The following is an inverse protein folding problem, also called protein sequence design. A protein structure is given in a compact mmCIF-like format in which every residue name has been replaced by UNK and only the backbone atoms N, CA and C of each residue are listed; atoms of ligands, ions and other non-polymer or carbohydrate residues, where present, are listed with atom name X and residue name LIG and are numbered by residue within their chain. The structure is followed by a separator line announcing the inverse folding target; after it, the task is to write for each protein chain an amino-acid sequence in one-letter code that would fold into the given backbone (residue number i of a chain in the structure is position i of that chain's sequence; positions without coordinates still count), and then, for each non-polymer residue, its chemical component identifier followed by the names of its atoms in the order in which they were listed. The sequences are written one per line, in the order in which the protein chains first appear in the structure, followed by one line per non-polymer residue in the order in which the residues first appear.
data_IF_199322295346
#
_entry.id   IF_199322295346
#
_cell.length_a   1.000
_cell.length_b   1.000
_cell.length_c   1.000
_cell.angle_alpha   90.00
_cell.angle_beta   90.00
_cell.angle_gamma   90.00
#
_symmetry.space_group_name_H-M   'P 1'
#
loop_
_entity.id
_entity.type
_entity.pdbx_description
1 polymer ?
#
# COMPACT_ATOMS: atom_id res chain seq x y z
N UNK A 1 14.91 -0.62 -16.51
CA UNK A 1 16.43 -0.95 -16.40
C UNK A 1 16.79 -0.49 -15.51
N UNK A 2 17.41 -1.96 -15.14
CA UNK A 2 18.10 -1.47 -13.23
C UNK A 2 19.47 -1.71 -13.52
N UNK A 3 20.13 -0.34 -13.17
CA UNK A 3 21.59 -0.08 -13.05
C UNK A 3 21.94 0.04 -11.66
N UNK A 4 22.79 -0.78 -11.09
CA UNK A 4 23.18 -0.67 -10.11
C UNK A 4 24.43 -0.03 -9.27
N UNK A 5 24.80 0.43 -8.92
CA UNK A 5 25.87 1.30 -8.01
C UNK A 5 26.95 0.30 -8.51
N UNK A 6 27.22 -1.06 -7.80
CA UNK A 6 27.96 -1.84 -7.98
C UNK A 6 27.70 -3.14 -8.61
N UNK A 7 28.48 -3.53 -9.39
CA UNK A 7 28.26 -4.49 -9.94
C UNK A 7 27.82 -6.01 -9.84
N UNK A 8 28.48 -5.96 -8.78
CA UNK A 8 28.16 -7.44 -7.31
C UNK A 8 26.97 -7.65 -7.25
N UNK A 9 26.10 -6.38 -6.86
CA UNK A 9 24.85 -6.14 -6.79
C UNK A 9 23.52 -7.11 -7.69
N UNK A 10 24.01 -7.51 -8.92
CA UNK A 10 23.05 -7.81 -9.62
C UNK A 10 22.34 -8.94 -9.82
N UNK A 11 23.32 -9.95 -8.78
CA UNK A 11 23.21 -11.62 -8.89
C UNK A 11 21.74 -11.57 -7.81
N UNK A 12 22.00 -10.37 -6.46
CA UNK A 12 21.25 -10.47 -5.50
C UNK A 12 19.86 -10.08 -5.80
N UNK A 13 20.27 -8.87 -6.86
CA UNK A 13 19.08 -7.97 -7.26
C UNK A 13 18.45 -9.21 -8.15
N UNK A 14 18.43 -9.56 -8.94
CA UNK A 14 18.11 -10.46 -9.80
C UNK A 14 16.91 -11.88 -8.66
N UNK A 15 17.93 -12.51 -8.12
CA UNK A 15 17.52 -13.54 -6.90
C UNK A 15 16.13 -12.37 -5.99
N UNK A 16 16.25 -11.32 -5.81
CA UNK A 16 15.54 -10.83 -5.04
C UNK A 16 14.17 -10.72 -5.63
N UNK A 17 14.17 -9.99 -7.26
CA UNK A 17 13.12 -9.87 -8.59
C UNK A 17 12.83 -11.19 -8.51
N UNK A 18 13.12 -12.59 -8.63
CA UNK A 18 12.69 -13.38 -8.90
C UNK A 18 11.91 -14.19 -7.87
N UNK A 19 12.14 -14.17 -6.73
CA UNK A 19 11.56 -14.23 -5.29
C UNK A 19 10.05 -13.34 -5.28
N UNK A 20 9.95 -11.90 -5.77
CA UNK A 20 9.15 -11.58 -5.59
C UNK A 20 8.20 -11.80 -6.60
N UNK A 21 6.54 -11.20 -6.18
CA UNK A 21 5.29 -11.50 -6.79
C UNK A 21 5.46 -10.23 -8.00
N UNK A 22 6.56 -9.82 -8.39
CA UNK A 22 6.43 -9.20 -10.36
C UNK A 22 5.92 -9.89 -11.45
N UNK A 23 6.49 -11.12 -11.10
CA UNK A 23 6.01 -12.08 -12.19
C UNK A 23 6.28 -11.90 -13.66
N UNK A 24 7.77 -11.27 -13.66
CA UNK A 24 8.52 -10.76 -14.66
C UNK A 24 9.72 -11.24 -14.66
N UNK A 25 10.72 -11.80 -16.07
CA UNK A 25 11.76 -12.72 -15.41
C UNK A 25 12.88 -11.52 -16.06
N UNK A 26 13.62 -11.23 -15.06
CA UNK A 26 14.89 -10.19 -15.19
C UNK A 26 15.74 -10.62 -16.37
N UNK A 27 16.41 -10.06 -17.25
CA UNK A 27 17.37 -10.20 -18.05
C UNK A 27 18.70 -9.34 -17.59
N UNK A 28 19.70 -10.47 -17.04
CA UNK A 28 20.83 -9.76 -16.96
C UNK A 28 21.77 -9.78 -17.87
N UNK A 29 22.74 -8.57 -18.31
CA UNK A 29 23.15 -8.23 -18.62
C UNK A 29 25.03 -8.28 -18.71
N UNK A 30 25.15 -8.08 -16.96
CA UNK A 30 26.33 -8.29 -16.67
C UNK A 30 26.64 -6.71 -16.45
N UNK A 31 25.93 -5.78 -16.84
CA UNK A 31 25.92 -4.26 -16.49
C UNK A 31 24.60 -4.43 -15.81
N UNK A 32 23.45 -4.52 -16.63
CA UNK A 32 22.35 -4.25 -16.26
C UNK A 32 21.44 -4.90 -15.81
N UNK A 33 20.40 -4.91 -15.48
CA UNK A 33 18.99 -5.62 -15.52
C UNK A 33 18.03 -5.22 -16.49
N UNK A 34 17.67 -6.04 -17.51
CA UNK A 34 16.18 -5.55 -17.78
C UNK A 34 14.90 -6.12 -17.71
N UNK A 35 14.19 -5.69 -17.39
CA UNK A 35 12.78 -6.04 -16.92
C UNK A 35 11.75 -6.03 -17.94
N UNK A 36 11.37 -6.81 -19.38
CA UNK A 36 10.70 -6.85 -20.42
C UNK A 36 9.02 -6.74 -19.72
N UNK A 37 8.59 -5.65 -19.94
CA UNK A 37 6.96 -5.74 -19.72
C UNK A 37 6.02 -6.41 -20.79
N UNK A 38 5.35 -7.71 -20.36
CA UNK A 38 4.65 -8.20 -21.35
C UNK A 38 3.76 -7.37 -21.88
N UNK A 39 2.63 -7.54 -22.82
CA UNK A 39 1.52 -7.29 -23.05
C UNK A 39 0.12 -7.70 -22.00
N UNK A 40 -0.35 -6.91 -21.61
CA UNK A 40 -1.60 -7.68 -20.21
C UNK A 40 -2.15 -7.95 -20.56
N UNK A 41 -2.52 -9.25 -20.65
CA UNK A 41 -3.75 -10.50 -20.55
C UNK A 41 -5.00 -9.83 -20.01
N UNK A 42 -5.43 -10.28 -20.11
CA UNK A 42 -7.19 -10.07 -19.49
C UNK A 42 -6.98 -11.20 -18.04
N UNK A 43 -6.29 -12.15 -17.90
CA UNK A 43 -6.06 -13.01 -16.33
C UNK A 43 -4.71 -12.47 -15.64
N UNK A 44 -4.07 -11.83 -16.66
CA UNK A 44 -3.12 -10.69 -15.67
C UNK A 44 -3.29 -9.65 -15.42
N UNK A 45 -4.16 -8.83 -15.82
CA UNK A 45 -5.30 -7.42 -15.31
C UNK A 45 -6.43 -8.19 -14.16
N UNK A 46 -6.91 -8.72 -13.99
CA UNK A 46 -7.60 -9.34 -13.18
C UNK A 46 -6.88 -9.78 -12.08
N UNK A 47 -6.01 -10.26 -11.85
CA UNK A 47 -4.77 -10.71 -11.25
C UNK A 47 -4.58 -9.19 -10.18
N UNK A 48 -3.75 -8.52 -11.45
CA UNK A 48 -3.53 -6.87 -10.89
C UNK A 48 -4.50 -6.37 -9.77
N UNK A 49 -5.93 -6.41 -10.96
CA UNK A 49 -6.80 -5.96 -10.21
C UNK A 49 -7.14 -6.50 -8.40
N UNK A 50 -6.92 -7.99 -8.37
CA UNK A 50 -6.97 -8.70 -7.02
C UNK A 50 -6.11 -8.21 -5.88
N UNK A 51 -4.68 -7.98 -6.36
CA UNK A 51 -3.77 -7.58 -5.79
C UNK A 51 -3.86 -6.19 -5.07
N UNK A 52 -4.32 -5.15 -6.28
CA UNK A 52 -4.55 -3.96 -5.81
C UNK A 52 -5.61 -4.04 -4.46
N UNK A 53 -6.79 -4.82 -4.68
CA UNK A 53 -7.98 -4.27 -3.77
C UNK A 53 -7.28 -5.25 -2.47
N UNK A 54 -6.49 -6.30 -2.24
CA UNK A 54 -5.63 -6.78 -1.29
C UNK A 54 -4.91 -5.39 -0.54
N UNK A 55 -4.26 -4.90 -1.32
CA UNK A 55 -3.24 -3.82 -1.06
C UNK A 55 -4.39 -2.87 -0.31
N UNK A 56 -5.36 -2.45 -1.34
CA UNK A 56 -6.76 -1.43 -0.25
C UNK A 56 -7.06 -1.82 1.10
N UNK A 57 -7.22 -2.86 1.15
CA UNK A 57 -8.29 -3.38 2.37
C UNK A 57 -6.79 -3.40 3.47
N UNK A 58 -5.56 -3.70 3.37
CA UNK A 58 -4.80 -3.74 3.82
C UNK A 58 -4.76 -2.33 4.53
N UNK A 59 -4.51 -1.39 3.70
CA UNK A 59 -4.53 -0.28 4.35
C UNK A 59 -5.73 0.47 4.93
N UNK A 60 -6.97 0.25 4.94
CA UNK A 60 -7.65 0.30 5.82
C UNK A 60 -7.77 -0.26 6.67
N UNK A 61 -7.12 -1.20 6.98
CA UNK A 61 -6.71 -2.18 8.81
C UNK A 61 -5.81 -1.16 9.18
N UNK A 62 -4.84 -0.75 8.54
CA UNK A 62 -3.87 -0.22 9.08
C UNK A 62 -4.29 1.82 9.63
N UNK A 63 -5.13 2.09 8.76
CA UNK A 63 -6.16 2.97 8.94
C UNK A 63 -7.17 3.14 10.17
N UNK A 64 -7.54 1.70 10.56
CA UNK A 64 -8.32 1.39 11.73
C UNK A 64 -7.76 1.48 12.73
N UNK A 65 -6.73 0.50 12.49
CA UNK A 65 -5.49 0.24 13.77
C UNK A 65 -5.01 1.76 14.50
N UNK A 66 -4.78 2.45 13.73
CA UNK A 66 -4.37 3.73 14.10
C UNK A 66 -5.38 5.04 14.62
N UNK A 67 -6.54 4.69 14.09
CA UNK A 67 -7.42 5.73 14.80
C UNK A 67 -7.87 4.22 16.28
N UNK A 68 -8.03 3.29 16.65
CA UNK A 68 -8.21 2.78 17.69
C UNK A 68 -7.06 2.88 18.76
N UNK A 69 -5.82 2.95 18.34
CA UNK A 69 -5.09 2.94 19.03
C UNK A 69 -4.92 4.95 20.20
N UNK A 70 -5.05 5.87 18.21
CA UNK A 70 -5.53 7.25 18.89
C UNK A 70 -6.50 7.37 19.77
N UNK A 71 -7.70 6.98 19.91
CA UNK A 71 -8.83 6.15 20.76
C UNK A 71 -8.38 5.93 22.37
N UNK A 72 -7.54 5.27 22.30
CA UNK A 72 -7.14 4.22 23.35
C UNK A 72 -6.37 5.56 24.08
N UNK A 73 -5.23 6.21 23.36
CA UNK A 73 -4.69 7.85 24.28
C UNK A 73 -5.28 8.28 24.88
N UNK A 74 -6.30 9.17 23.82
CA UNK A 74 -7.56 10.15 24.39
C UNK A 74 -7.80 9.43 25.95
N UNK A 75 -8.60 8.45 25.85
CA UNK A 75 -9.33 7.54 26.73
C UNK A 75 -8.46 7.63 28.03
N UNK A 76 -6.84 7.38 28.11
CA UNK A 76 -6.12 7.51 28.90
C UNK A 76 -6.24 8.78 29.11
N UNK A 77 -5.64 9.56 28.20
CA UNK A 77 -5.67 11.14 28.46
C UNK A 77 -6.39 11.59 29.85
N UNK A 78 -7.75 11.38 29.57
CA UNK A 78 -9.38 11.77 29.94
C UNK A 78 -9.08 11.36 31.41
N UNK A 79 -8.62 9.86 31.65
CA UNK A 79 -8.47 9.54 32.77
C UNK A 79 -7.14 9.96 33.69
N UNK A 80 -6.31 10.28 33.01
CA UNK A 80 -5.19 11.17 33.50
C UNK A 80 -5.70 12.91 33.62
N UNK A 81 -6.77 12.90 33.78
CA UNK A 81 -7.42 14.07 34.10
C UNK A 81 -7.69 15.78 32.90
N UNK A 82 -7.13 15.03 31.61
CA UNK A 82 -7.99 15.83 30.36
C UNK A 82 -9.40 15.67 30.95
N UNK A 83 -9.94 16.99 30.44
CA UNK A 83 -11.40 17.39 30.94
C UNK A 83 -12.53 16.59 29.64
N UNK A 84 -13.61 15.69 29.99
CA UNK A 84 -14.32 14.71 29.13
C UNK A 84 -14.78 15.71 27.73
N UNK A 85 -15.08 17.30 27.75
CA UNK A 85 -15.30 17.23 26.28
C UNK A 85 -13.99 17.80 25.15
N UNK A 86 -13.23 17.90 26.27
CA UNK A 86 -11.85 17.69 24.92
C UNK A 86 -11.38 16.48 24.69
N UNK A 87 -11.89 15.46 25.20
CA UNK A 87 -11.98 13.84 24.73
C UNK A 87 -12.49 13.67 23.60
N UNK A 88 -13.79 14.10 24.03
CA UNK A 88 -15.04 13.58 23.28
C UNK A 88 -14.75 14.26 21.95
N UNK A 89 -13.95 15.58 21.50
CA UNK A 89 -13.82 16.36 20.64
C UNK A 89 -12.88 15.76 19.93
N UNK A 90 -11.63 15.20 20.27
CA UNK A 90 -10.35 14.45 19.96
C UNK A 90 -10.89 13.50 19.21
N UNK A 91 -11.61 12.79 19.86
CA UNK A 91 -12.29 11.24 19.34
C UNK A 91 -13.08 11.15 18.22
N UNK A 92 -13.62 13.00 18.19
CA UNK A 92 -14.69 13.00 16.88
C UNK A 92 -13.77 13.23 15.73
N UNK A 93 -12.71 13.94 16.07
CA UNK A 93 -11.95 14.94 14.85
C UNK A 93 -10.68 12.85 14.64
N UNK A 94 -10.78 12.29 15.57
CA UNK A 94 -10.03 10.97 15.17
C UNK A 94 -11.21 10.32 14.41
N UNK A 95 -11.96 10.37 14.16
CA UNK A 95 -12.80 9.53 13.49
C UNK A 95 -13.28 10.50 11.95
N UNK A 96 -13.37 11.86 11.83
CA UNK A 96 -13.14 12.25 10.75
C UNK A 96 -12.04 12.10 9.93
N UNK A 97 -11.06 12.18 10.58
CA UNK A 97 -9.80 11.92 10.18
C UNK A 97 -9.60 10.41 9.18
N UNK A 98 -9.97 8.85 10.36
CA UNK A 98 -9.82 8.21 9.75
C UNK A 98 -11.16 8.34 8.51
N UNK A 99 -12.29 8.69 8.36
CA UNK A 99 -13.48 8.33 7.25
C UNK A 99 -12.60 9.52 6.27
N UNK A 100 -12.20 10.27 6.46
CA UNK A 100 -11.44 10.72 5.44
C UNK A 100 -10.59 9.84 4.65
N UNK A 101 -9.18 9.71 4.99
CA UNK A 101 -8.56 8.49 4.82
C UNK A 101 -8.77 7.23 4.34
N UNK A 102 -9.41 6.46 4.86
CA UNK A 102 -10.67 5.53 4.14
C UNK A 102 -11.39 5.68 3.13
N UNK A 103 -11.99 7.07 3.29
CA UNK A 103 -12.70 7.37 1.29
C UNK A 103 -11.86 7.47 0.61
N UNK A 104 -10.29 8.26 0.90
CA UNK A 104 -9.12 8.21 -0.10
C UNK A 104 -9.02 6.63 -0.39
N UNK A 105 -8.79 5.82 0.32
CA UNK A 105 -8.40 4.82 0.13
C UNK A 105 -9.07 4.38 -1.41
N UNK A 106 -10.50 4.61 -0.72
CA UNK A 106 -11.60 3.61 -1.93
C UNK A 106 -11.35 4.27 -3.06
N UNK A 107 -10.90 5.43 -2.99
CA UNK A 107 -11.32 6.54 -4.59
C UNK A 107 -9.96 6.38 -5.60
N UNK A 108 -8.48 6.13 -4.34
CA UNK A 108 -7.19 5.84 -5.15
C UNK A 108 -7.51 4.44 -5.47
N UNK A 109 -8.51 3.20 -5.43
CA UNK A 109 -8.66 1.55 -5.43
C UNK A 109 -9.38 1.63 -7.12
N UNK A 110 -10.54 2.51 -7.13
CA UNK A 110 -11.33 2.40 -7.98
C UNK A 110 -10.57 2.94 -8.93
N UNK A 111 -10.07 4.17 -8.96
CA UNK A 111 -9.05 4.84 -9.87
C UNK A 111 -7.84 3.33 -10.70
N UNK A 112 -7.58 2.99 -9.95
CA UNK A 112 -6.69 2.06 -10.08
C UNK A 112 -7.14 0.63 -10.79
N UNK A 113 -8.27 0.77 -10.27
CA UNK A 113 -8.96 -0.85 -11.08
C UNK A 113 -9.71 -0.28 -12.47
N UNK A 114 -9.98 0.65 -12.64
CA UNK A 114 -10.42 1.48 -13.71
C UNK A 114 -9.34 1.20 -14.69
N UNK A 115 -8.34 1.53 -14.21
CA UNK A 115 -6.74 1.61 -15.24
C UNK A 115 -6.41 0.17 -15.64
N UNK A 116 -5.78 -0.53 -14.75
CA UNK A 116 -6.06 -1.67 -14.86
C UNK A 116 -6.78 -2.39 -15.92
N UNK A 117 -7.81 -2.09 -16.07
CA UNK A 117 -8.75 -2.69 -16.32
C UNK A 117 -9.34 -2.28 -17.69
N UNK A 118 -9.05 -1.24 -18.15
CA UNK A 118 -9.14 0.00 -19.35
C UNK A 118 -7.70 -1.05 -20.58
N UNK A 119 -7.98 -1.56 -21.61
CA UNK A 119 -7.33 -1.51 -22.80
C UNK A 119 -6.86 -0.51 -23.44
#
# INVERSE_FOLDING_TARGET
LITPWEKSLLKEIEKAILASEVGITPENNGETIRLGIPPLTEDRRRSLAKNAKQQAEAAKVSIRNARRDTIDVIKKAVKDGTPEDLGKDAEAEAQKIHDKYVKKVDDLYAAKEKEIMTV
#
